data_IF_310182107106
#
_entry.id   IF_310182107106
#
_cell.length_a   1.000
_cell.length_b   1.000
_cell.length_c   1.000
_cell.angle_alpha   90.00
_cell.angle_beta   90.00
_cell.angle_gamma   90.00
#
_symmetry.space_group_name_H-M   'P 1'
#
loop_
_entity.id
_entity.type
_entity.pdbx_description
1 polymer ?
#
# COMPACT_ATOMS: atom_id res chain seq x y z
N UNK A 1 9.72 47.64 -12.27
CA UNK A 1 8.63 46.63 -12.78
C UNK A 1 8.65 44.91 -12.32
N UNK A 2 8.65 44.77 -10.96
CA UNK A 2 9.45 44.18 -10.25
C UNK A 2 8.59 43.26 -9.30
N UNK A 3 7.03 43.44 -9.12
CA UNK A 3 6.47 42.59 -8.46
C UNK A 3 5.79 41.25 -8.76
N UNK A 4 6.20 40.91 -9.96
CA UNK A 4 5.46 39.71 -10.74
C UNK A 4 6.54 38.22 -10.49
N UNK A 5 7.57 38.62 -9.84
CA UNK A 5 8.70 38.16 -9.97
C UNK A 5 8.79 37.26 -8.51
N UNK A 6 8.81 37.49 -7.31
CA UNK A 6 8.96 36.90 -5.98
C UNK A 6 7.45 36.24 -6.05
N UNK A 7 6.15 36.36 -6.16
CA UNK A 7 4.84 35.72 -6.08
C UNK A 7 5.11 34.46 -6.89
N UNK A 8 5.11 34.64 -7.93
CA UNK A 8 5.54 33.59 -9.48
C UNK A 8 6.35 32.42 -9.03
N UNK A 9 7.52 32.95 -7.92
CA UNK A 9 8.71 32.37 -7.98
C UNK A 9 8.40 31.75 -6.24
N UNK A 10 7.50 32.41 -5.89
CA UNK A 10 6.91 31.09 -4.76
C UNK A 10 5.49 30.18 -5.02
N UNK A 11 5.07 30.43 -5.53
CA UNK A 11 3.89 29.87 -5.81
C UNK A 11 4.51 28.39 -6.92
N UNK A 12 5.54 28.67 -8.36
CA UNK A 12 6.36 27.68 -8.27
C UNK A 12 6.96 26.60 -7.52
N UNK A 13 7.45 27.29 -6.27
CA UNK A 13 8.20 26.18 -5.36
C UNK A 13 7.07 25.77 -4.30
N UNK A 14 5.87 26.10 -3.96
CA UNK A 14 4.91 25.94 -3.62
C UNK A 14 4.29 24.39 -4.37
N UNK A 15 4.26 24.08 -5.19
CA UNK A 15 3.97 23.64 -6.37
C UNK A 15 4.54 22.61 -6.62
N UNK A 16 5.73 22.68 -7.06
CA UNK A 16 6.90 21.57 -6.89
C UNK A 16 7.16 20.70 -5.74
N UNK A 17 7.19 21.65 -4.32
CA UNK A 17 6.85 20.99 -3.08
C UNK A 17 5.27 19.99 -2.94
N UNK A 18 4.31 20.15 -3.84
CA UNK A 18 3.31 19.74 -3.47
C UNK A 18 3.62 18.21 -4.73
N UNK A 19 4.31 18.42 -5.43
CA UNK A 19 4.76 17.54 -6.57
C UNK A 19 5.17 16.54 -6.28
N UNK A 20 7.02 16.74 -5.54
CA UNK A 20 7.01 15.59 -4.85
C UNK A 20 6.53 14.84 -3.54
N UNK A 21 5.57 15.84 -2.83
CA UNK A 21 5.04 14.83 -2.01
C UNK A 21 3.89 13.28 -2.48
N UNK A 22 3.15 14.63 -3.90
CA UNK A 22 2.67 13.54 -4.71
C UNK A 22 3.16 11.86 -5.11
N UNK A 23 4.96 12.82 -5.50
CA UNK A 23 5.06 11.52 -5.88
C UNK A 23 6.03 10.46 -4.66
N UNK A 24 6.12 11.22 -3.85
CA UNK A 24 6.48 10.09 -2.53
C UNK A 24 5.05 9.26 -1.86
N UNK A 25 3.99 9.81 -2.27
CA UNK A 25 2.66 8.90 -1.75
C UNK A 25 2.15 7.63 -2.41
N UNK A 26 2.77 8.25 -4.05
CA UNK A 26 2.60 7.19 -4.89
C UNK A 26 3.94 5.97 -4.85
N UNK A 27 5.01 6.48 -4.86
CA UNK A 27 5.75 5.23 -3.78
C UNK A 27 5.51 4.40 -3.32
N UNK A 28 5.22 5.05 -1.87
CA UNK A 28 4.44 4.62 -0.84
C UNK A 28 3.32 3.88 -0.58
N UNK A 29 2.72 4.18 -1.52
CA UNK A 29 1.61 3.14 -2.03
C UNK A 29 1.82 2.23 -2.75
N UNK A 30 2.49 2.00 -3.71
CA UNK A 30 3.51 0.60 -4.24
C UNK A 30 3.90 0.06 -3.44
N UNK A 31 4.57 0.85 -2.60
CA UNK A 31 5.47 -0.35 -1.69
C UNK A 31 4.68 -1.13 -0.95
N UNK A 32 3.40 -0.61 -0.48
CA UNK A 32 2.32 -0.47 0.47
C UNK A 32 1.45 -1.71 0.00
N UNK A 33 1.37 -1.40 -1.65
CA UNK A 33 0.80 -2.81 -2.25
C UNK A 33 1.56 -4.30 -2.28
N UNK A 34 2.94 -3.85 -3.07
CA UNK A 34 3.87 -4.79 -2.75
C UNK A 34 4.01 -5.92 -1.35
N UNK A 35 3.53 -5.15 -0.55
CA UNK A 35 3.81 -6.04 0.17
C UNK A 35 2.44 -6.39 1.17
N UNK A 36 1.31 -5.80 0.81
CA UNK A 36 -0.18 -6.96 0.83
C UNK A 36 0.14 -8.24 -0.09
N UNK A 37 0.88 -8.15 -0.92
CA UNK A 37 0.64 -8.53 -2.42
C UNK A 37 1.58 -9.67 -1.57
N UNK A 38 2.72 -9.94 -1.03
CA UNK A 38 3.49 -10.68 -0.79
C UNK A 38 2.73 -11.54 0.40
N UNK A 39 1.80 -10.91 1.25
CA UNK A 39 1.42 -11.33 2.89
C UNK A 39 0.05 -11.79 1.91
N UNK A 40 -0.19 -11.41 1.44
CA UNK A 40 -1.98 -12.31 0.49
C UNK A 40 -1.16 -13.96 0.04
N UNK A 41 -0.01 -13.68 -0.80
CA UNK A 41 0.22 -15.03 -1.34
C UNK A 41 1.20 -16.04 -0.25
N UNK A 42 1.64 -15.43 0.59
CA UNK A 42 1.89 -16.35 2.14
C UNK A 42 0.98 -16.87 2.79
N UNK A 43 -0.28 -15.98 2.60
CA UNK A 43 -1.61 -16.70 4.02
C UNK A 43 -2.16 -18.03 2.67
N UNK A 44 -2.38 -17.43 1.48
CA UNK A 44 -2.74 -18.77 0.44
C UNK A 44 -1.69 -19.82 0.29
N UNK A 45 -0.68 -19.91 0.78
CA UNK A 45 0.42 -20.94 0.82
C UNK A 45 0.68 -21.50 1.62
N UNK A 46 0.03 -21.00 2.98
CA UNK A 46 -0.44 -21.64 4.64
C UNK A 46 -1.38 -22.13 4.35
N UNK A 47 -2.74 -21.75 4.01
CA UNK A 47 -3.78 -22.77 3.49
C UNK A 47 -3.88 -23.53 2.66
N UNK A 48 -3.12 -23.48 1.35
CA UNK A 48 -2.97 -24.13 0.59
C UNK A 48 -1.43 -25.81 1.20
N UNK A 49 -0.91 -25.51 2.55
CA UNK A 49 -0.66 -26.44 3.41
C UNK A 49 -1.03 -27.31 4.33
N UNK A 50 -2.69 -26.60 4.07
CA UNK A 50 -3.31 -27.12 5.34
C UNK A 50 -3.34 -27.01 6.34
N UNK A 51 -2.68 -25.67 6.98
CA UNK A 51 -2.55 -24.72 8.03
C UNK A 51 -3.95 -24.26 8.22
N UNK A 52 -4.87 -24.10 9.65
CA UNK A 52 -5.70 -24.06 10.17
C UNK A 52 -5.50 -22.23 10.40
N UNK A 53 -6.87 -21.84 9.73
CA UNK A 53 -6.98 -20.22 9.11
C UNK A 53 -6.86 -19.29 10.37
N UNK A 54 -6.85 -19.94 11.65
CA UNK A 54 -6.83 -19.20 12.83
C UNK A 54 -5.13 -19.11 13.44
N UNK A 55 -4.73 -20.08 13.06
CA UNK A 55 -2.84 -20.03 13.19
C UNK A 55 -2.30 -19.21 12.07
N UNK A 56 -3.06 -19.13 11.33
CA UNK A 56 -2.35 -18.66 9.74
C UNK A 56 -2.74 -17.01 10.51
N UNK A 57 -3.61 -16.41 10.80
CA UNK A 57 -4.38 -15.47 10.97
C UNK A 57 -3.65 -14.72 12.33
N UNK A 58 -3.02 -15.57 13.12
CA UNK A 58 -1.98 -15.38 14.61
C UNK A 58 -0.39 -14.88 13.91
N UNK A 59 -0.28 -16.22 12.79
CA UNK A 59 1.03 -15.60 12.85
C UNK A 59 1.27 -14.85 12.04
N UNK A 60 0.05 -14.27 10.78
CA UNK A 60 0.87 -13.69 9.78
C UNK A 60 0.05 -11.81 10.64
N UNK A 61 -0.36 -12.06 11.81
CA UNK A 61 -1.00 -11.03 12.31
C UNK A 61 -2.16 -9.95 11.48
N UNK A 62 -2.69 -10.88 11.06
CA UNK A 62 -4.37 -10.61 10.55
C UNK A 62 -5.22 -11.03 11.14
N UNK A 63 -6.41 -10.37 10.50
CA UNK A 63 -7.70 -10.63 11.29
C UNK A 63 -8.51 -12.34 10.44
N UNK A 64 -8.95 -13.18 10.68
CA UNK A 64 -9.43 -14.29 10.70
C UNK A 64 -10.44 -14.30 9.09
N UNK A 65 -11.32 -13.22 9.61
CA UNK A 65 -11.99 -12.40 8.13
C UNK A 65 -11.24 -11.91 6.77
N UNK A 66 -10.06 -11.81 7.15
CA UNK A 66 -9.20 -11.74 5.88
C UNK A 66 -8.72 -13.31 5.73
N UNK A 67 -8.41 -14.23 6.33
CA UNK A 67 -7.56 -14.99 5.83
C UNK A 67 -9.11 -15.87 5.50
N UNK A 68 -10.41 -15.96 5.68
CA UNK A 68 -11.59 -16.44 4.95
C UNK A 68 -11.42 -15.68 3.60
N UNK A 69 -11.69 -14.63 3.24
CA UNK A 69 -11.81 -13.73 1.81
C UNK A 69 -11.05 -14.20 1.16
N UNK A 70 -8.66 -14.61 1.62
CA UNK A 70 -8.76 -14.60 0.45
C UNK A 70 -8.39 -16.63 0.09
N UNK A 71 -8.91 -17.16 0.93
CA UNK A 71 -9.28 -18.76 0.61
C UNK A 71 -10.40 -18.48 -0.13
N UNK A 72 -11.54 -18.11 -0.01
CA UNK A 72 -12.63 -18.08 -1.04
C UNK A 72 -12.50 -16.95 -2.39
N UNK A 73 -11.71 -15.94 -2.41
CA UNK A 73 -11.92 -15.12 -3.45
C UNK A 73 -11.51 -15.60 -4.62
N UNK A 74 -12.26 -15.83 -5.71
CA UNK A 74 -11.67 -16.11 -7.06
C UNK A 74 -10.15 -15.66 -7.18
N UNK A 75 -9.34 -16.83 -7.91
CA UNK A 75 -8.56 -16.74 -8.40
C UNK A 75 -8.60 -15.59 -9.94
N UNK A 76 -8.49 -14.41 -9.58
CA UNK A 76 -7.94 -13.18 -10.62
C UNK A 76 -6.83 -13.26 -11.37
#
# INVERSE_FOLDING_TARGET
>A
MDGITASDRHERQLLERVSAAAAELERTEAEANAARERRDQAVRAAVRAGVPGGLIAQGAGVSQGLVSRLTNAPRG
#
